data_IF_864577860870
#
_entry.id   IF_864577860870
#
_cell.length_a   1.000
_cell.length_b   1.000
_cell.length_c   1.000
_cell.angle_alpha   90.00
_cell.angle_beta   90.00
_cell.angle_gamma   90.00
#
_symmetry.space_group_name_H-M   'P 1'
#
loop_
_entity.id
_entity.type
_entity.pdbx_description
1 polymer ?
#
# COMPACT_ATOMS: atom_id res chain seq x y z
N UNK A 1 17.21 -41.06 -14.45
CA UNK A 1 16.86 -40.33 -13.56
C UNK A 1 16.19 -39.48 -14.54
N UNK A 2 15.27 -38.45 -13.91
CA UNK A 2 14.17 -37.50 -14.10
C UNK A 2 14.50 -36.12 -13.74
N UNK A 3 14.09 -35.19 -14.81
CA UNK A 3 14.27 -33.56 -14.98
C UNK A 3 13.00 -33.32 -15.23
N UNK A 4 12.30 -32.06 -15.19
CA UNK A 4 11.61 -31.71 -15.40
C UNK A 4 10.96 -29.87 -15.13
N UNK A 5 10.75 -29.09 -15.90
CA UNK A 5 10.67 -27.49 -15.93
C UNK A 5 9.26 -27.50 -16.23
N UNK A 6 9.25 -26.39 -15.87
CA UNK A 6 7.41 -25.82 -16.24
C UNK A 6 7.32 -24.38 -16.42
N UNK A 7 6.71 -23.33 -17.30
CA UNK A 7 6.77 -22.10 -17.55
C UNK A 7 5.42 -22.07 -16.38
N UNK A 8 5.84 -20.56 -16.09
CA UNK A 8 4.23 -20.38 -15.52
C UNK A 8 4.42 -18.47 -16.32
N UNK A 9 2.80 -18.14 -16.71
CA UNK A 9 2.77 -16.50 -16.79
C UNK A 9 1.43 -16.39 -15.95
N UNK A 10 1.32 -15.32 -15.42
CA UNK A 10 0.28 -14.99 -14.40
C UNK A 10 -0.35 -13.35 -14.22
N UNK A 11 -1.18 -12.79 -14.80
CA UNK A 11 -1.86 -11.73 -14.80
C UNK A 11 -2.55 -11.22 -13.41
N UNK A 12 -1.65 -10.16 -12.77
CA UNK A 12 -1.98 -9.33 -11.64
C UNK A 12 -2.90 -8.21 -11.82
N UNK A 13 -4.41 -8.01 -11.75
CA UNK A 13 -5.59 -7.27 -11.34
C UNK A 13 -6.53 -8.13 -10.88
N UNK A 14 -7.36 -7.28 -10.42
CA UNK A 14 -8.92 -7.57 -10.00
C UNK A 14 -9.47 -7.68 -11.85
N UNK A 15 -10.35 -8.86 -12.22
CA UNK A 15 -10.68 -9.15 -13.17
C UNK A 15 -12.50 -8.36 -13.35
N UNK A 16 -12.46 -7.68 -12.10
CA UNK A 16 -13.69 -6.57 -12.00
C UNK A 16 -13.11 -5.46 -11.41
N UNK A 17 -13.12 -4.84 -13.09
CA UNK A 17 -12.25 -3.25 -12.93
C UNK A 17 -12.54 -2.43 -12.22
N UNK A 18 -13.64 -2.19 -11.33
CA UNK A 18 -13.68 -1.34 -10.25
C UNK A 18 -13.19 -1.30 -9.02
N UNK A 19 -12.84 -2.89 -8.84
CA UNK A 19 -12.22 -3.23 -7.79
C UNK A 19 -10.06 -3.15 -7.97
N UNK A 20 -9.69 -2.32 -8.77
CA UNK A 20 -8.99 -2.16 -9.05
C UNK A 20 -8.63 -0.47 -8.47
N UNK A 21 -9.21 -0.03 -7.28
CA UNK A 21 -8.75 1.29 -6.85
C UNK A 21 -8.39 1.05 -5.45
N UNK A 22 -7.72 2.21 -4.71
CA UNK A 22 -7.35 2.10 -3.81
C UNK A 22 -7.44 3.09 -2.96
N UNK A 23 -7.57 3.35 -1.53
CA UNK A 23 -7.38 4.84 -0.57
C UNK A 23 -6.31 4.88 -0.18
N UNK A 24 -5.42 5.83 0.39
CA UNK A 24 -5.00 6.25 2.12
C UNK A 24 -5.19 7.29 2.40
N UNK A 25 -4.94 7.43 4.19
CA UNK A 25 -5.16 8.55 4.49
C UNK A 25 -3.78 8.84 5.20
N UNK A 26 -2.87 10.34 4.73
CA UNK A 26 -1.76 10.66 5.74
C UNK A 26 -1.49 12.09 6.01
N UNK A 27 -1.37 11.82 7.46
CA UNK A 27 -0.98 12.61 8.41
C UNK A 27 0.44 12.91 8.74
N UNK A 28 0.63 14.52 8.88
CA UNK A 28 2.43 14.94 9.35
C UNK A 28 1.73 15.71 10.48
N UNK A 29 2.37 15.33 11.36
CA UNK A 29 2.05 16.32 13.11
C UNK A 29 3.17 16.98 13.11
N UNK A 30 3.16 18.25 13.70
CA UNK A 30 3.97 19.67 14.40
C UNK A 30 5.46 18.62 14.47
N UNK A 31 5.63 17.99 15.17
CA UNK A 31 6.65 17.09 15.49
C UNK A 31 7.47 16.53 14.42
N UNK A 32 6.92 16.47 13.04
CA UNK A 32 7.69 16.13 11.87
C UNK A 32 7.12 14.39 11.46
N UNK A 33 6.83 13.80 12.80
CA UNK A 33 6.44 12.43 12.43
C UNK A 33 4.64 12.41 11.35
N UNK A 34 5.26 10.80 10.68
CA UNK A 34 4.04 10.65 9.57
C UNK A 34 2.82 9.74 10.00
N UNK A 35 2.05 9.67 10.04
CA UNK A 35 1.08 8.54 9.93
C UNK A 35 0.59 8.27 8.74
N UNK A 36 0.50 7.15 8.02
CA UNK A 36 -0.16 6.45 7.04
C UNK A 36 -1.26 5.30 7.56
N UNK A 37 -2.69 6.00 6.96
CA UNK A 37 -3.69 4.36 7.12
C UNK A 37 -4.18 4.11 5.41
N UNK A 38 -4.18 3.14 5.25
CA UNK A 38 -4.50 2.39 4.03
C UNK A 38 -5.25 1.29 3.85
N UNK A 39 -5.94 1.40 2.88
CA UNK A 39 -7.27 0.22 2.51
C UNK A 39 -6.67 -1.27 3.01
N UNK A 40 -5.17 -1.51 2.05
CA UNK A 40 -4.63 -3.02 2.55
C UNK A 40 -4.44 -3.16 4.08
N UNK A 41 -4.65 -4.72 3.90
CA UNK A 41 -3.88 -5.51 5.58
C UNK A 41 -3.22 -6.13 5.17
N UNK A 42 -2.71 -6.25 6.19
CA UNK A 42 -1.55 -6.69 6.70
C UNK A 42 -1.35 -7.88 7.27
N UNK A 43 -1.20 -9.23 6.36
CA UNK A 43 -1.22 -10.38 6.59
C UNK A 43 -0.05 -11.38 6.63
N UNK A 44 1.12 -10.48 6.78
CA UNK A 44 2.47 -11.69 7.06
C UNK A 44 3.60 -11.03 5.16
N UNK A 45 2.34 -10.29 4.52
CA UNK A 45 3.34 -10.20 3.28
C UNK A 45 4.01 -8.68 3.04
N UNK A 46 3.83 -7.86 4.16
CA UNK A 46 5.15 -7.15 4.61
C UNK A 46 4.53 -5.37 3.86
N UNK A 47 3.03 -5.73 3.68
CA UNK A 47 2.42 -4.08 2.68
C UNK A 47 2.31 -3.29 3.62
N UNK A 48 2.47 -3.05 5.32
CA UNK A 48 2.23 -2.10 5.91
C UNK A 48 4.01 -1.24 6.02
N UNK A 49 4.78 -2.36 5.28
CA UNK A 49 6.26 -1.58 5.44
C UNK A 49 7.10 -1.05 3.83
N UNK A 50 5.98 -1.71 3.02
CA UNK A 50 6.40 -0.92 1.93
C UNK A 50 5.35 0.26 1.66
N UNK A 51 4.06 -0.22 2.32
CA UNK A 51 3.68 1.47 1.81
C UNK A 51 4.43 3.09 3.03
N UNK A 52 4.70 2.14 4.11
CA UNK A 52 5.31 3.53 4.83
C UNK A 52 6.90 3.59 4.11
N UNK A 53 7.74 2.90 3.27
CA UNK A 53 8.80 2.45 2.58
C UNK A 53 8.58 3.95 1.44
N UNK A 54 7.08 3.85 0.78
CA UNK A 54 6.95 4.67 -0.56
C UNK A 54 6.43 6.17 0.05
N UNK A 55 5.92 5.73 0.94
CA UNK A 55 5.59 7.33 1.70
C UNK A 55 7.24 8.32 2.49
N UNK A 56 7.70 7.77 2.58
CA UNK A 56 9.37 8.02 3.72
C UNK A 56 9.95 8.84 2.35
N UNK A 57 9.98 7.63 1.20
CA UNK A 57 10.67 7.94 -0.14
C UNK A 57 10.19 9.43 -0.58
N UNK A 58 8.82 9.16 -1.06
CA UNK A 58 8.06 10.61 -1.48
C UNK A 58 8.11 11.75 -0.61
N UNK A 59 8.28 11.57 0.93
CA UNK A 59 8.27 12.61 2.04
C UNK A 59 9.58 13.40 1.60
N UNK A 60 10.54 12.57 1.37
CA UNK A 60 12.16 12.75 1.69
C UNK A 60 12.40 12.64 3.13
N UNK A 61 12.21 11.37 3.98
CA UNK A 61 11.59 11.43 5.07
C UNK A 61 12.59 9.96 5.46
N UNK A 62 13.13 9.80 6.76
CA UNK A 62 13.87 8.71 7.04
C UNK A 62 12.29 7.42 7.51
N UNK A 63 13.03 6.31 7.38
CA UNK A 63 11.84 5.29 7.25
C UNK A 63 10.56 5.31 8.74
N UNK A 64 12.36 5.26 9.84
CA UNK A 64 11.63 5.62 11.12
C UNK A 64 10.63 7.00 11.61
N UNK A 65 10.50 7.93 10.78
CA UNK A 65 9.87 9.12 10.79
C UNK A 65 8.19 8.73 10.35
N UNK A 66 8.01 7.55 9.86
CA UNK A 66 6.76 7.00 9.45
C UNK A 66 6.25 5.85 9.55
N UNK A 67 4.99 5.72 10.33
CA UNK A 67 4.43 4.70 10.49
C UNK A 67 2.89 4.37 10.54
N UNK A 68 2.87 3.11 9.88
CA UNK A 68 1.12 2.53 9.45
C UNK A 68 0.74 2.23 10.03
N UNK A 69 -0.46 3.12 10.18
CA UNK A 69 -1.68 2.11 11.51
C UNK A 69 -2.59 1.10 10.73
N UNK A 70 -3.01 0.17 11.33
CA UNK A 70 -4.03 -0.95 11.15
C UNK A 70 -4.92 -0.38 10.00
N UNK A 71 -5.80 -1.15 9.14
CA UNK A 71 -6.57 -0.82 8.00
C UNK A 71 -7.65 0.00 9.30
N UNK A 72 -8.42 0.62 8.58
CA UNK A 72 -9.65 1.05 9.48
C UNK A 72 -10.65 1.62 8.46
N UNK A 73 -12.10 1.28 8.45
CA UNK A 73 -12.80 1.77 7.34
C UNK A 73 -13.72 3.18 7.98
N UNK A 74 -13.17 3.84 9.25
CA UNK A 74 -13.47 5.32 9.34
C UNK A 74 -12.69 5.98 9.05
N UNK A 75 -11.24 5.47 8.47
CA UNK A 75 -10.38 6.41 8.11
C UNK A 75 -10.19 6.46 6.42
N UNK A 76 -10.71 5.01 5.52
CA UNK A 76 -10.24 5.00 4.19
C UNK A 76 -11.55 3.94 3.95
N UNK A 77 -12.82 4.73 3.56
CA UNK A 77 -13.65 3.75 3.41
C UNK A 77 -13.76 2.97 1.78
N UNK A 78 -14.47 2.48 1.37
CA UNK A 78 -15.02 1.41 0.53
C UNK A 78 -13.56 1.13 0.04
N UNK A 79 -12.87 0.71 0.60
CA UNK A 79 -11.75 -0.03 0.02
C UNK A 79 -11.79 -1.28 -0.51
N UNK A 80 -11.46 -2.21 -1.44
CA UNK A 80 -11.26 -3.32 -2.10
C UNK A 80 -10.26 -4.25 -1.16
N UNK A 81 -11.02 -5.48 -1.04
CA UNK A 81 -10.17 -6.77 -0.57
C UNK A 81 -8.45 -6.74 -0.75
N UNK A 82 -8.07 -7.04 0.42
CA UNK A 82 -6.11 -7.19 -0.26
C UNK A 82 -5.93 -8.84 -0.71
N UNK A 83 -6.41 -8.61 -2.13
CA UNK A 83 -6.49 -9.51 -3.08
C UNK A 83 -5.36 -9.30 -4.42
N UNK A 84 -6.05 -10.51 -5.52
CA UNK A 84 -5.00 -10.20 -7.07
C UNK A 84 -3.77 -9.96 -6.71
N UNK A 85 -2.82 -10.15 -5.87
CA UNK A 85 -1.45 -9.83 -5.71
C UNK A 85 -1.12 -7.89 -5.98
N UNK A 86 -2.54 -7.31 -5.97
CA UNK A 86 -2.23 -5.81 -6.10
C UNK A 86 -2.11 -4.76 -5.18
N UNK A 87 -1.91 -5.91 -3.96
CA UNK A 87 -2.35 -5.06 -2.70
C UNK A 87 -0.88 -3.63 -2.59
N UNK A 88 0.59 -3.92 -2.66
CA UNK A 88 1.41 -3.41 -2.93
C UNK A 88 1.43 -2.00 -3.61
N UNK A 89 0.86 -2.16 -5.13
CA UNK A 89 0.80 -1.29 -6.35
C UNK A 89 -0.17 -0.44 -6.13
N UNK A 90 -1.42 -0.94 -5.80
CA UNK A 90 -2.70 0.09 -5.41
C UNK A 90 -2.40 0.67 -4.35
N UNK A 91 -2.02 -0.23 -3.06
CA UNK A 91 -2.33 1.13 -2.24
C UNK A 91 -1.07 1.90 -2.07
N UNK A 92 0.20 1.34 -2.15
CA UNK A 92 1.19 2.05 -2.46
C UNK A 92 1.59 3.27 -3.24
N UNK A 93 0.38 3.58 -4.21
CA UNK A 93 0.75 4.23 -5.69
C UNK A 93 -1.17 5.45 -4.81
N UNK A 94 -2.38 4.80 -4.24
CA UNK A 94 -2.38 5.73 -3.35
C UNK A 94 -1.81 6.37 -2.10
N UNK A 95 -1.14 6.25 -1.27
CA UNK A 95 -0.25 6.49 -0.36
C UNK A 95 0.83 7.49 -0.97
N UNK A 96 1.32 7.18 -2.47
CA UNK A 96 2.36 8.19 -2.69
C UNK A 96 1.81 9.50 -2.96
N UNK A 97 0.20 9.16 -3.98
CA UNK A 97 -0.72 10.35 -3.80
C UNK A 97 -0.98 11.75 -3.05
N UNK A 98 -1.11 10.67 -1.53
CA UNK A 98 -1.78 11.47 -0.46
C UNK A 98 -0.04 12.54 -0.54
N UNK A 99 0.72 11.68 -0.05
CA UNK A 99 1.85 12.26 0.21
C UNK A 99 2.90 13.86 -0.68
N UNK A 100 2.02 13.25 -2.09
CA UNK A 100 2.41 14.56 -3.03
C UNK A 100 1.41 15.36 -3.13
N UNK A 101 0.45 15.36 -2.41
CA UNK A 101 -0.36 16.32 -2.12
C UNK A 101 -0.04 17.41 -1.14
N UNK A 102 0.84 16.69 0.18
CA UNK A 102 1.25 17.01 1.49
C UNK A 102 2.53 18.50 1.12
N UNK A 103 2.71 17.92 -0.51
CA UNK A 103 4.49 19.27 -1.40
C UNK A 103 3.55 20.14 -1.62
#
# INVERSE_FOLDING_TARGET
KGLAFTLVKFGISFNVVQLNQAGALVHVYTDGSVLVNHGGTEMGQGLNTKVAQVVAHELGLPFDAVRCSATDTSKVANTSATAASTGSDLNGKAAQDAARKIK
#
